data_IF_710276862103
#
_entry.id   IF_710276862103
#
_cell.length_a   1.000
_cell.length_b   1.000
_cell.length_c   1.000
_cell.angle_alpha   90.00
_cell.angle_beta   90.00
_cell.angle_gamma   90.00
#
_symmetry.space_group_name_H-M   'P 1'
#
loop_
_entity.id
_entity.type
_entity.pdbx_description
1 polymer ?
#
# COMPACT_ATOMS: atom_id res chain seq x y z
N UNK A 1 -21.40 5.46 -24.30
CA UNK A 1 -22.01 4.16 -22.91
C UNK A 1 -20.13 4.80 -22.18
N UNK A 2 -19.82 5.35 -21.35
CA UNK A 2 -18.58 5.51 -20.70
C UNK A 2 -18.35 4.88 -19.05
N UNK A 3 -19.36 4.38 -18.83
CA UNK A 3 -19.60 3.92 -17.29
C UNK A 3 -19.06 2.78 -16.92
N UNK A 4 -17.29 2.80 -16.83
CA UNK A 4 -16.78 1.56 -16.06
C UNK A 4 -16.74 1.71 -14.77
N UNK A 5 -17.48 1.10 -14.30
CA UNK A 5 -18.10 0.43 -12.39
C UNK A 5 -16.86 0.49 -12.01
N UNK A 6 -15.54 0.08 -12.60
CA UNK A 6 -14.21 -0.62 -12.09
C UNK A 6 -13.56 0.65 -11.89
N UNK A 7 -13.43 1.66 -12.52
CA UNK A 7 -13.19 2.80 -12.52
C UNK A 7 -13.47 3.62 -10.97
N UNK A 8 -14.61 3.37 -10.67
CA UNK A 8 -14.89 4.05 -9.31
C UNK A 8 -14.89 3.16 -8.14
N UNK A 9 -14.24 1.73 -8.45
CA UNK A 9 -13.67 1.27 -6.92
C UNK A 9 -12.26 1.95 -6.52
N UNK A 10 -12.82 3.20 -5.69
CA UNK A 10 -11.40 3.46 -5.40
C UNK A 10 -10.68 3.14 -4.53
N UNK A 11 -9.30 3.02 -5.05
CA UNK A 11 -7.88 2.53 -4.76
C UNK A 11 -7.19 2.95 -3.22
N UNK A 12 -7.39 2.19 -2.16
CA UNK A 12 -6.81 3.13 -0.93
C UNK A 12 -5.06 3.15 -0.73
N UNK A 13 -4.37 2.51 -1.56
CA UNK A 13 -3.20 2.86 -1.82
C UNK A 13 -2.42 3.35 -2.82
N UNK A 14 -3.17 3.41 -4.11
CA UNK A 14 -2.90 4.45 -5.13
C UNK A 14 -3.00 5.53 -4.95
N UNK A 15 -4.31 5.77 -3.94
CA UNK A 15 -4.83 7.29 -3.71
C UNK A 15 -3.45 7.73 -2.83
N UNK A 16 -2.93 6.70 -1.50
CA UNK A 16 -2.49 7.44 -0.49
C UNK A 16 -0.64 7.74 -0.90
N UNK A 17 -0.49 7.18 -2.70
CA UNK A 17 0.88 7.57 -2.92
C UNK A 17 0.74 8.63 -4.16
N UNK A 18 -0.39 8.76 -4.26
CA UNK A 18 -0.64 10.13 -5.36
C UNK A 18 -1.44 11.15 -4.72
N UNK A 19 -2.26 11.39 -3.88
CA UNK A 19 -2.45 12.66 -2.36
C UNK A 19 -2.53 12.01 -1.60
N UNK A 20 -1.23 13.11 -0.85
CA UNK A 20 -1.17 12.96 0.72
C UNK A 20 -2.14 13.28 1.54
N UNK A 21 -3.27 13.19 1.30
CA UNK A 21 -4.69 12.96 2.24
C UNK A 21 -4.56 11.73 2.87
N UNK A 22 -3.59 11.78 3.94
CA UNK A 22 -4.25 10.44 5.04
C UNK A 22 -5.36 10.61 5.42
N UNK A 23 -6.29 9.46 5.59
CA UNK A 23 -7.47 9.72 6.20
C UNK A 23 -6.79 8.82 7.85
N UNK A 24 -5.91 9.16 7.84
CA UNK A 24 -4.72 9.03 9.46
C UNK A 24 -5.73 9.66 10.40
N UNK A 25 -5.74 9.22 11.64
CA UNK A 25 -6.76 9.96 12.56
C UNK A 25 -5.49 10.62 13.31
N UNK A 26 -5.96 11.66 13.56
CA UNK A 26 -4.51 13.07 14.23
C UNK A 26 -4.04 12.13 15.55
N UNK A 27 -4.69 11.80 15.61
CA UNK A 27 -4.33 10.31 17.38
C UNK A 27 -3.70 9.52 16.88
N UNK A 28 -3.66 8.61 15.56
CA UNK A 28 -2.50 7.66 15.32
C UNK A 28 -1.42 7.55 15.58
N UNK A 29 -0.88 6.91 16.66
CA UNK A 29 0.61 6.60 17.28
C UNK A 29 1.68 6.56 16.01
N UNK A 30 2.66 6.85 15.96
CA UNK A 30 4.15 7.05 14.74
C UNK A 30 4.03 5.25 14.45
N UNK A 31 3.44 4.15 15.53
CA UNK A 31 3.95 2.83 15.75
C UNK A 31 3.03 2.63 14.42
N UNK A 32 1.48 3.06 14.32
CA UNK A 32 0.54 3.26 13.76
C UNK A 32 1.06 3.54 12.11
N UNK A 33 1.01 4.58 12.02
CA UNK A 33 1.26 5.20 10.80
C UNK A 33 2.58 4.49 10.24
N UNK A 34 3.99 3.88 10.75
CA UNK A 34 4.89 3.59 10.27
C UNK A 34 4.49 1.91 9.94
N UNK A 35 3.64 1.48 10.35
CA UNK A 35 2.74 -0.02 10.50
C UNK A 35 2.32 0.05 8.87
N UNK A 36 0.94 1.20 8.57
CA UNK A 36 0.77 1.41 7.30
C UNK A 36 1.61 1.67 6.15
N UNK A 37 2.61 2.62 6.66
CA UNK A 37 3.55 2.33 5.38
C UNK A 37 4.39 1.17 5.40
N UNK A 38 4.71 0.24 6.08
CA UNK A 38 5.23 -0.91 5.58
C UNK A 38 4.48 -2.06 4.70
N UNK A 39 3.09 -1.33 5.32
CA UNK A 39 1.94 -2.25 4.12
C UNK A 39 2.41 -1.68 3.01
N UNK A 40 2.60 -0.50 3.06
CA UNK A 40 2.82 0.50 0.99
C UNK A 40 3.63 -0.31 0.77
N UNK A 41 4.77 -0.15 1.43
CA UNK A 41 6.21 -0.94 1.08
C UNK A 41 6.27 -2.16 0.24
N UNK A 42 5.24 -3.29 1.03
CA UNK A 42 5.31 -3.81 0.62
C UNK A 42 4.10 -4.21 -0.64
N UNK A 43 3.12 -3.59 -0.42
CA UNK A 43 2.12 -3.31 -1.88
C UNK A 43 3.20 -3.31 -3.05
N UNK A 44 4.37 -2.40 -3.06
CA UNK A 44 4.73 -1.57 -3.99
C UNK A 44 5.91 -3.09 -4.62
N UNK A 45 6.51 -3.51 -3.65
CA UNK A 45 7.37 -4.69 -4.03
C UNK A 45 6.48 -5.90 -4.59
N UNK A 46 5.34 -6.23 -4.10
CA UNK A 46 4.99 -6.96 -4.90
C UNK A 46 4.32 -6.77 -6.24
N UNK A 47 3.32 -5.14 -6.67
CA UNK A 47 3.17 -4.57 -7.66
C UNK A 47 4.89 -4.64 -8.37
N UNK A 48 5.91 -4.11 -8.41
CA UNK A 48 7.16 -4.36 -8.93
C UNK A 48 7.16 -5.33 -9.51
N UNK A 49 7.57 -6.62 -8.93
CA UNK A 49 7.73 -8.10 -9.02
C UNK A 49 7.16 -8.19 -9.74
N UNK A 50 5.32 -8.16 -10.16
CA UNK A 50 4.61 -8.47 -10.92
C UNK A 50 4.56 -7.27 -12.40
N UNK A 51 5.19 -6.69 -12.19
CA UNK A 51 5.91 -5.75 -13.60
C UNK A 51 7.11 -6.55 -14.34
N UNK A 52 7.69 -7.41 -13.28
CA UNK A 52 9.10 -8.15 -14.02
C UNK A 52 8.47 -8.77 -14.55
N UNK A 53 7.54 -9.08 -15.29
CA UNK A 53 7.09 -10.22 -16.11
C UNK A 53 7.61 -10.18 -17.72
N UNK A 54 8.29 -11.39 -17.60
CA UNK A 54 9.39 -11.54 -19.09
C UNK A 54 8.10 -11.34 -20.27
N UNK A 55 6.89 -11.36 -20.32
CA UNK A 55 5.89 -11.19 -21.50
C UNK A 55 4.89 -10.55 -20.82
N UNK A 56 3.74 -10.24 -21.65
CA UNK A 56 2.42 -9.61 -21.51
C UNK A 56 1.59 -10.80 -21.40
N UNK A 57 0.27 -10.49 -20.75
CA UNK A 57 -0.18 -11.97 -20.18
C UNK A 57 -1.36 -11.72 -21.17
N UNK A 58 -1.44 -12.64 -22.20
CA UNK A 58 -3.06 -12.61 -22.89
C UNK A 58 -4.24 -12.55 -22.41
N UNK A 59 -4.17 -13.18 -20.95
CA UNK A 59 -5.80 -12.84 -20.17
C UNK A 59 -5.66 -11.50 -19.72
N UNK A 60 -4.36 -10.78 -19.78
CA UNK A 60 -4.92 -9.38 -19.44
C UNK A 60 -5.58 -8.15 -19.88
N UNK A 61 -6.33 -7.86 -18.68
CA UNK A 61 -7.63 -6.71 -18.71
C UNK A 61 -7.80 -5.83 -17.70
N UNK A 62 -8.20 -4.61 -17.87
CA UNK A 62 -8.02 -3.79 -16.78
C UNK A 62 -8.84 -3.98 -15.01
N UNK A 63 -9.87 -5.16 -15.76
CA UNK A 63 -10.77 -5.84 -15.05
C UNK A 63 -9.77 -6.75 -14.02
N UNK A 64 -8.78 -7.62 -14.63
CA UNK A 64 -8.29 -8.37 -14.09
C UNK A 64 -6.94 -7.55 -13.36
N UNK A 65 -6.79 -6.38 -13.88
CA UNK A 65 -5.66 -6.24 -12.78
C UNK A 65 -5.99 -4.88 -11.89
N UNK A 66 -7.57 -4.96 -11.69
CA UNK A 66 -7.72 -4.10 -10.87
C UNK A 66 -8.02 -5.08 -9.66
N UNK A 67 -8.33 -6.26 -10.13
CA UNK A 67 -8.79 -7.33 -8.97
C UNK A 67 -7.42 -7.45 -8.45
N UNK A 68 -6.45 -7.64 -9.02
CA UNK A 68 -5.08 -8.03 -8.49
C UNK A 68 -4.61 -7.31 -7.70
N UNK A 69 -4.71 -6.05 -8.09
CA UNK A 69 -4.34 -4.61 -7.58
C UNK A 69 -4.69 -4.70 -5.65
N UNK A 70 -6.29 -5.42 -5.92
CA UNK A 70 -7.32 -5.39 -4.50
C UNK A 70 -6.68 -6.49 -3.91
N UNK A 71 -6.07 -7.28 -4.29
CA UNK A 71 -5.54 -8.80 -3.58
C UNK A 71 -4.77 -8.36 -3.09
N UNK A 72 -3.78 -7.63 -4.21
CA UNK A 72 -2.08 -7.34 -3.13
C UNK A 72 -2.17 -6.25 -2.16
N UNK A 73 -3.50 -5.60 -2.38
CA UNK A 73 -3.90 -4.33 -0.90
C UNK A 73 -4.27 -5.01 0.20
N UNK A 74 -4.66 -6.25 0.19
CA UNK A 74 -4.65 -6.87 1.31
C UNK A 74 -3.75 -8.24 1.59
N UNK A 75 -3.07 -8.65 0.71
CA UNK A 75 -1.86 -9.22 0.98
C UNK A 75 -1.02 -8.73 1.00
N UNK A 76 -0.81 -7.07 0.72
CA UNK A 76 0.40 -6.54 1.52
C UNK A 76 0.18 -6.19 2.91
N UNK A 77 -1.18 -5.82 3.60
CA UNK A 77 -1.37 -5.69 4.82
C UNK A 77 -1.35 -7.08 6.19
N UNK A 78 -1.46 -7.85 5.71
CA UNK A 78 -1.21 -9.40 6.10
C UNK A 78 0.10 -9.46 6.14
N UNK A 79 0.66 -9.59 4.93
CA UNK A 79 2.11 -9.72 5.12
C UNK A 79 2.80 -8.31 5.75
N UNK A 80 3.05 -7.20 5.62
CA UNK A 80 3.23 -6.56 7.01
C UNK A 80 2.99 -6.87 8.15
N UNK A 81 2.09 -6.83 8.61
CA UNK A 81 1.62 -7.41 10.09
C UNK A 81 2.18 -9.01 10.45
N UNK A 82 2.18 -9.86 9.85
CA UNK A 82 2.81 -11.22 10.25
C UNK A 82 3.90 -11.39 10.10
N UNK A 83 4.70 -10.56 8.92
CA UNK A 83 6.24 -10.33 8.84
C UNK A 83 6.75 -9.16 8.73
N UNK A 84 7.68 -9.57 10.39
CA UNK A 84 8.50 -7.63 9.94
C UNK A 84 9.68 -7.76 9.02
N UNK A 85 9.64 -6.79 8.08
CA UNK A 85 10.53 -5.93 6.80
C UNK A 85 11.64 -5.22 7.97
N UNK A 86 11.45 -5.07 9.02
CA UNK A 86 12.32 -3.90 9.75
C UNK A 86 11.89 -2.69 9.55
N UNK A 87 10.69 -1.98 8.62
CA UNK A 87 10.29 -1.10 7.93
C UNK A 87 9.74 0.10 8.81
N UNK A 88 8.87 -0.89 9.72
CA UNK A 88 8.51 0.03 10.51
C UNK A 88 9.16 0.24 11.68
N UNK A 89 9.79 -0.39 11.97
CA UNK A 89 10.76 -0.06 13.46
C UNK A 89 11.96 0.36 13.04
N UNK A 90 12.08 1.38 11.94
CA UNK A 90 13.51 2.17 11.39
C UNK A 90 12.96 3.23 11.27
N UNK A 91 11.30 3.30 10.84
CA UNK A 91 10.43 4.73 11.16
C UNK A 91 10.52 5.13 12.54
N UNK A 92 9.92 4.04 13.79
CA UNK A 92 10.52 4.33 14.35
C UNK A 92 11.27 4.81 15.41
N UNK A 93 12.65 3.96 15.18
CA UNK A 93 13.61 4.31 15.61
C UNK A 93 13.85 5.33 15.17
N UNK A 94 13.70 5.83 13.76
CA UNK A 94 14.42 7.34 13.53
C UNK A 94 13.48 8.26 13.74
N UNK A 95 12.22 8.11 13.67
CA UNK A 95 11.68 9.56 14.08
C UNK A 95 10.77 9.68 15.65
N UNK A 96 11.30 8.20 16.30
CA UNK A 96 9.95 8.21 17.48
C UNK A 96 10.91 9.57 18.98
N UNK A 97 12.26 9.99 18.55
CA UNK A 97 13.19 10.73 19.38
C UNK A 97 11.95 12.60 19.26
N UNK A 98 12.06 12.10 17.82
CA UNK A 98 11.57 13.73 17.43
C UNK A 98 9.56 13.85 17.77
N UNK A 99 9.15 12.66 17.38
CA UNK A 99 7.61 12.08 17.92
C UNK A 99 7.04 12.57 19.20
N UNK A 100 7.82 12.18 20.51
CA UNK A 100 7.50 12.62 21.71
C UNK A 100 7.47 13.99 22.17
N UNK A 101 8.69 14.91 20.92
CA UNK A 101 8.88 16.47 21.26
C UNK A 101 7.66 17.25 21.29
N UNK A 102 6.73 17.12 21.11
CA UNK A 102 5.58 17.56 21.30
C UNK A 102 4.56 18.18 22.29
#
# INVERSE_FOLDING_TARGET
>A
MKNNVISNMKFKFEDQLNTPKSNLNKNSSLHDVAQEFESLFVFQMLKNARQAKLADNILSNKGSETYQSLLDQEFSKIIAKGQNFGVAEALVRQFGKHWSAK
#
